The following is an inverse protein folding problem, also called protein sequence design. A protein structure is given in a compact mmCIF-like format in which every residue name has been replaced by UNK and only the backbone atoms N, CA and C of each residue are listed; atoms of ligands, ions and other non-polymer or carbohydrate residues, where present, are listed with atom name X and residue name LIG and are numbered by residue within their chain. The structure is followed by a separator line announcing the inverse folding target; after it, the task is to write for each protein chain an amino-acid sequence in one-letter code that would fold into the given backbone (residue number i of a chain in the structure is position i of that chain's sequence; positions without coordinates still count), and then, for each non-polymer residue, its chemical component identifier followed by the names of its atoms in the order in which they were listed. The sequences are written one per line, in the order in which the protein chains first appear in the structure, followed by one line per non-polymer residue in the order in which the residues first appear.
data_IF_083290101154
#
_entry.id   IF_083290101154
#
_cell.length_a   1.000
_cell.length_b   1.000
_cell.length_c   1.000
_cell.angle_alpha   90.00
_cell.angle_beta   90.00
_cell.angle_gamma   90.00
#
_symmetry.space_group_name_H-M   'P 1'
#
loop_
_entity.id
_entity.type
_entity.pdbx_description
1 polymer ?
#
# COMPACT_ATOMS: atom_id res chain seq x y z
N UNK A 1 -71.45 64.75 -10.34
CA UNK A 1 -72.47 64.35 -9.26
C UNK A 1 -72.10 62.77 -9.52
N UNK A 2 -71.28 61.86 -8.23
CA UNK A 2 -71.41 62.16 -6.76
C UNK A 2 -71.79 61.01 -6.42
N UNK A 3 -71.15 60.15 -5.61
CA UNK A 3 -71.40 59.13 -4.39
C UNK A 3 -70.78 58.16 -4.06
N UNK A 4 -69.37 58.25 -3.79
CA UNK A 4 -68.77 57.21 -2.99
C UNK A 4 -69.46 56.95 -1.30
N UNK A 5 -69.74 55.82 -1.34
CA UNK A 5 -70.30 55.23 0.27
C UNK A 5 -69.39 53.96 0.30
N UNK A 6 -68.39 54.19 1.32
CA UNK A 6 -68.07 53.92 2.82
C UNK A 6 -67.85 52.54 3.29
N UNK A 7 -67.09 52.14 3.49
CA UNK A 7 -67.19 50.72 4.50
C UNK A 7 -68.11 50.90 5.84
N UNK A 8 -68.00 49.84 6.43
CA UNK A 8 -68.02 49.43 7.73
C UNK A 8 -67.70 48.38 8.22
N UNK A 9 -66.06 48.35 8.72
CA UNK A 9 -66.08 47.40 9.57
C UNK A 9 -66.09 46.21 10.10
N UNK A 10 -64.74 45.15 10.50
CA UNK A 10 -64.48 44.27 11.19
C UNK A 10 -65.41 43.37 11.93
N UNK A 11 -64.72 42.01 10.94
CA UNK A 11 -64.79 40.93 11.85
C UNK A 11 -63.46 40.50 12.70
N UNK A 12 -63.27 40.10 13.73
CA UNK A 12 -62.31 39.26 14.40
C UNK A 12 -61.06 38.96 13.84
N UNK A 13 -60.25 39.22 14.14
CA UNK A 13 -59.07 38.17 14.71
C UNK A 13 -58.89 37.34 15.68
N UNK A 14 -59.52 36.41 15.64
CA UNK A 14 -59.18 34.88 16.50
C UNK A 14 -59.28 33.63 16.35
N UNK A 15 -57.94 33.23 16.51
CA UNK A 15 -57.79 31.84 16.16
C UNK A 15 -57.01 31.09 14.91
N UNK A 16 -56.20 31.82 14.35
CA UNK A 16 -54.97 31.25 14.16
C UNK A 16 -54.21 30.71 15.04
N UNK A 17 -54.29 30.06 16.47
CA UNK A 17 -53.25 29.57 17.15
C UNK A 17 -53.72 27.89 17.26
N UNK A 18 -53.53 27.21 16.68
CA UNK A 18 -53.55 25.57 16.89
C UNK A 18 -53.11 24.57 15.52
N UNK A 19 -51.67 24.78 14.99
CA UNK A 19 -51.38 23.52 14.54
C UNK A 19 -49.76 23.82 14.24
N UNK A 20 -49.06 24.09 15.30
CA UNK A 20 -47.71 23.76 15.07
C UNK A 20 -47.43 22.58 16.53
N UNK A 21 -48.36 21.43 16.69
CA UNK A 21 -48.37 20.83 17.47
C UNK A 21 -47.10 19.73 17.60
N UNK A 22 -46.05 19.44 17.76
CA UNK A 22 -44.88 18.37 17.87
C UNK A 22 -45.66 17.10 17.17
N UNK A 23 -44.78 17.53 15.88
CA UNK A 23 -44.13 16.01 14.79
C UNK A 23 -42.81 15.60 15.44
N UNK A 24 -42.47 15.79 16.69
CA UNK A 24 -41.06 15.19 16.74
C UNK A 24 -41.41 13.76 17.04
N UNK A 25 -42.30 13.01 16.69
CA UNK A 25 -42.78 11.61 16.53
C UNK A 25 -42.18 11.25 15.81
N UNK A 26 -42.20 11.49 14.50
CA UNK A 26 -41.33 10.78 13.11
C UNK A 26 -39.88 10.35 12.92
N UNK A 27 -39.54 11.48 13.83
CA UNK A 27 -37.88 11.45 14.29
C UNK A 27 -37.48 11.14 15.45
N UNK A 28 -38.46 10.51 16.64
CA UNK A 28 -37.75 9.96 17.78
C UNK A 28 -38.02 8.03 17.00
N UNK A 29 -39.29 7.84 16.11
CA UNK A 29 -39.04 6.81 15.25
C UNK A 29 -37.66 6.22 14.39
N UNK A 30 -37.20 7.35 13.77
CA UNK A 30 -35.87 7.19 13.27
C UNK A 30 -34.90 7.11 13.46
N UNK A 31 -34.63 7.59 14.98
CA UNK A 31 -33.64 7.68 16.12
C UNK A 31 -33.42 5.97 16.94
N UNK A 32 -34.98 5.53 16.60
CA UNK A 32 -35.16 4.37 17.84
C UNK A 32 -34.54 3.34 16.53
N UNK A 33 -34.97 3.41 15.37
CA UNK A 33 -34.82 2.43 13.96
C UNK A 33 -33.18 2.80 13.97
N UNK A 34 -32.83 3.59 13.51
CA UNK A 34 -30.97 3.65 13.80
C UNK A 34 -30.52 2.97 14.74
N UNK A 35 -31.10 3.31 16.06
CA UNK A 35 -30.04 2.86 17.25
C UNK A 35 -30.56 1.07 17.23
N UNK A 36 -31.52 0.68 17.20
CA UNK A 36 -31.39 -1.01 16.43
C UNK A 36 -30.84 -1.28 15.53
N UNK A 37 -31.01 -1.00 14.54
CA UNK A 37 -29.78 -0.80 13.23
C UNK A 37 -28.18 -1.22 13.74
N UNK A 38 -27.86 -0.15 13.98
CA UNK A 38 -26.44 -0.46 15.05
C UNK A 38 -25.92 -1.36 16.23
N UNK A 39 -26.95 -1.23 16.67
CA UNK A 39 -26.35 -2.31 17.72
C UNK A 39 -26.68 -3.84 16.94
N UNK A 40 -27.35 -4.02 15.72
CA UNK A 40 -27.89 -5.67 15.30
C UNK A 40 -26.31 -6.04 14.03
N UNK A 41 -25.64 -4.69 13.68
CA UNK A 41 -24.78 -4.71 13.09
C UNK A 41 -23.02 -4.61 13.94
N UNK A 42 -23.26 -4.17 15.32
CA UNK A 42 -22.35 -4.57 16.33
C UNK A 42 -22.25 -5.57 16.62
N UNK A 43 -23.42 -6.15 17.16
CA UNK A 43 -23.50 -7.54 17.13
C UNK A 43 -22.83 -8.65 16.01
N UNK A 44 -23.46 -8.17 15.00
CA UNK A 44 -22.63 -9.33 13.69
C UNK A 44 -21.48 -9.22 13.81
N UNK A 45 -20.59 -7.95 13.54
CA UNK A 45 -19.70 -7.86 13.87
C UNK A 45 -18.60 -8.43 15.06
N UNK A 46 -18.99 -8.50 15.96
CA UNK A 46 -18.54 -9.45 17.11
C UNK A 46 -18.40 -10.46 16.98
N UNK A 47 -19.64 -11.28 16.67
CA UNK A 47 -20.03 -12.86 16.28
C UNK A 47 -18.54 -13.18 14.87
N UNK A 48 -18.71 -12.04 14.12
CA UNK A 48 -17.52 -12.29 13.00
C UNK A 48 -15.84 -12.26 13.77
N UNK A 49 -15.97 -11.27 14.57
CA UNK A 49 -14.69 -11.32 14.95
C UNK A 49 -14.56 -12.32 15.66
N UNK A 50 -14.98 -12.43 17.09
CA UNK A 50 -15.17 -13.97 17.72
C UNK A 50 -14.63 -15.37 16.67
N UNK A 51 -14.95 -15.03 15.67
CA UNK A 51 -15.48 -16.82 14.94
C UNK A 51 -14.12 -16.50 14.04
N UNK A 52 -13.04 -15.47 13.62
CA UNK A 52 -12.55 -15.40 12.67
C UNK A 52 -10.67 -14.84 13.05
N UNK A 53 -11.17 -14.17 14.35
CA UNK A 53 -10.10 -13.01 14.35
C UNK A 53 -9.81 -13.67 16.30
N UNK A 54 -10.30 -13.98 17.27
CA UNK A 54 -10.13 -13.93 18.26
C UNK A 54 -8.80 -14.89 18.56
N UNK A 55 -8.80 -16.25 18.37
CA UNK A 55 -7.10 -16.95 18.20
C UNK A 55 -6.36 -16.34 17.93
N UNK A 56 -6.24 -15.20 16.87
CA UNK A 56 -5.31 -14.84 16.61
C UNK A 56 -4.87 -13.43 17.24
N UNK A 57 -5.64 -13.15 17.44
CA UNK A 57 -5.86 -11.46 18.37
C UNK A 57 -6.52 -11.56 19.15
N UNK A 58 -6.86 -11.31 20.84
CA UNK A 58 -8.37 -11.42 21.93
C UNK A 58 -8.69 -9.92 21.54
N UNK A 59 -10.05 -10.43 21.51
CA UNK A 59 -10.95 -8.79 21.46
C UNK A 59 -10.90 -8.07 23.22
N UNK A 60 -11.07 -6.53 23.18
CA UNK A 60 -10.48 -6.01 24.35
C UNK A 60 -11.61 -5.16 24.05
N UNK A 61 -12.20 -4.41 25.54
CA UNK A 61 -13.23 -3.60 25.56
C UNK A 61 -12.32 -1.98 25.41
N UNK A 62 -12.83 -1.21 24.95
CA UNK A 62 -12.30 0.26 24.53
C UNK A 62 -12.29 1.59 25.68
N UNK A 63 -11.19 1.65 25.91
CA UNK A 63 -11.33 2.15 27.26
C UNK A 63 -12.14 3.76 26.99
N UNK A 64 -13.47 4.42 27.38
CA UNK A 64 -13.96 5.42 27.22
C UNK A 64 -13.63 6.94 27.39
N UNK A 65 -11.99 7.25 28.21
CA UNK A 65 -11.25 7.85 29.02
C UNK A 65 -10.59 8.56 27.58
N UNK A 66 -9.98 8.01 26.59
CA UNK A 66 -8.99 8.56 25.35
C UNK A 66 -9.71 9.02 24.49
N UNK A 67 -9.44 10.40 24.43
CA UNK A 67 -9.75 11.05 23.20
C UNK A 67 -8.63 11.20 21.89
N UNK A 68 -7.47 10.60 22.71
CA UNK A 68 -6.27 10.19 21.40
C UNK A 68 -7.09 9.39 20.37
N UNK A 69 -6.97 9.57 18.96
CA UNK A 69 -7.16 8.86 18.03
C UNK A 69 -5.74 7.90 17.38
N UNK A 70 -4.89 8.64 17.81
CA UNK A 70 -3.70 8.10 17.67
C UNK A 70 -2.60 7.59 18.47
N UNK A 71 -1.85 6.69 18.41
CA UNK A 71 -1.20 6.12 19.57
C UNK A 71 0.01 5.84 18.78
N UNK A 72 1.35 5.97 19.90
CA UNK A 72 3.10 5.89 19.22
C UNK A 72 2.92 4.46 19.32
N UNK A 73 3.15 4.19 17.93
CA UNK A 73 3.88 2.67 17.45
C UNK A 73 2.49 2.43 16.63
N UNK A 74 1.62 2.49 16.22
CA UNK A 74 1.02 1.96 15.20
C UNK A 74 0.92 2.72 14.27
N UNK A 75 1.64 3.87 13.73
CA UNK A 75 2.09 4.59 12.88
C UNK A 75 2.98 3.41 11.77
N UNK A 76 3.46 2.74 12.51
CA UNK A 76 4.87 1.52 12.01
C UNK A 76 4.01 0.21 11.40
N UNK A 77 2.26 0.57 11.91
CA UNK A 77 1.25 -0.71 11.20
C UNK A 77 0.85 -0.31 9.71
N UNK A 78 1.43 1.30 8.76
CA UNK A 78 0.86 1.47 7.75
C UNK A 78 1.59 0.31 6.81
N UNK A 79 1.22 0.27 5.60
CA UNK A 79 1.97 -0.52 4.59
C UNK A 79 1.75 0.64 3.53
N UNK A 80 2.81 1.39 2.79
CA UNK A 80 3.13 2.53 1.79
C UNK A 80 3.50 1.34 0.59
N UNK A 81 3.84 0.12 0.75
CA UNK A 81 4.37 -0.72 -0.66
C UNK A 81 4.00 -1.81 -0.13
N UNK A 82 3.22 -2.79 -0.48
CA UNK A 82 2.84 -4.12 -0.65
C UNK A 82 2.45 -4.72 -1.49
N UNK A 83 2.97 -6.33 -1.90
CA UNK A 83 2.62 -6.91 -2.95
C UNK A 83 1.64 -7.79 -3.06
N UNK A 84 1.01 -8.56 -3.32
CA UNK A 84 0.04 -9.85 -2.99
C UNK A 84 -0.12 -10.91 -4.45
N UNK A 85 -0.69 -11.89 -4.05
CA UNK A 85 -1.14 -13.02 -4.73
C UNK A 85 -2.29 -13.28 -4.37
N UNK A 86 -3.20 -14.10 -5.12
CA UNK A 86 -4.14 -14.59 -5.32
C UNK A 86 -5.46 -13.09 -5.48
N UNK A 87 -6.33 -13.31 -5.32
CA UNK A 87 -8.10 -12.51 -5.28
C UNK A 87 -7.60 -12.47 -7.64
N UNK A 88 -7.07 -12.92 -8.06
CA UNK A 88 -7.12 -12.76 -9.92
C UNK A 88 -8.73 -12.72 -10.29
N UNK A 89 -9.23 -13.33 -9.44
CA UNK A 89 -10.69 -12.83 -10.30
C UNK A 89 -11.78 -12.44 -9.76
N UNK A 90 -11.06 -11.33 -8.99
CA UNK A 90 -11.71 -10.25 -8.15
C UNK A 90 -11.34 -8.93 -9.04
N UNK A 91 -10.83 -9.41 -10.33
CA UNK A 91 -9.99 -7.97 -11.18
C UNK A 91 -10.53 -8.68 -12.45
N UNK A 92 -10.77 -9.66 -12.95
CA UNK A 92 -11.82 -10.33 -14.17
C UNK A 92 -10.62 -10.05 -15.39
N UNK A 93 -9.11 -9.77 -14.76
CA UNK A 93 -7.91 -9.82 -15.91
C UNK A 93 -7.89 -11.08 -16.08
N UNK A 94 -7.65 -11.53 -17.65
CA UNK A 94 -6.66 -12.49 -18.00
C UNK A 94 -5.31 -11.50 -18.18
N UNK A 95 -4.36 -12.32 -17.49
CA UNK A 95 -2.82 -11.66 -17.49
C UNK A 95 -2.06 -12.04 -19.01
N UNK A 96 -1.71 -11.23 -20.34
CA UNK A 96 -1.09 -11.64 -21.04
C UNK A 96 0.24 -12.03 -20.38
N UNK A 97 0.84 -13.27 -20.96
CA UNK A 97 2.27 -14.07 -20.50
C UNK A 97 3.34 -12.45 -20.23
N UNK A 98 3.42 -11.49 -21.41
CA UNK A 98 4.61 -10.41 -21.81
C UNK A 98 4.21 -9.25 -21.43
N UNK A 99 2.60 -8.87 -20.20
CA UNK A 99 2.31 -7.87 -19.31
C UNK A 99 1.86 -8.00 -18.00
N UNK A 100 3.17 -8.77 -16.66
CA UNK A 100 2.72 -8.50 -15.39
C UNK A 100 2.29 -7.49 -15.50
N UNK A 101 0.81 -7.88 -14.20
CA UNK A 101 0.08 -6.93 -13.42
C UNK A 101 1.06 -6.29 -12.48
N UNK A 102 1.33 -4.98 -12.15
CA UNK A 102 1.34 -4.06 -10.76
C UNK A 102 0.23 -4.62 -9.99
N UNK A 103 0.13 -5.88 -9.45
CA UNK A 103 -0.38 -5.53 -7.84
C UNK A 103 0.49 -5.21 -7.08
N UNK A 104 -0.10 -4.05 -6.38
CA UNK A 104 0.27 -3.63 -5.09
C UNK A 104 -1.05 -3.33 -4.39
N UNK A 105 -0.47 -3.24 -3.08
CA UNK A 105 -1.04 -3.12 -1.78
C UNK A 105 -1.06 -1.58 -0.77
N UNK A 106 -1.99 -1.25 -0.34
CA UNK A 106 -1.73 -0.40 0.63
C UNK A 106 -2.75 -0.50 1.77
N UNK A 107 -1.76 0.13 2.96
CA UNK A 107 -2.78 -0.24 4.23
C UNK A 107 -2.48 1.07 5.11
N UNK A 108 -3.76 1.65 5.83
CA UNK A 108 -3.83 2.87 6.21
C UNK A 108 -4.05 2.48 7.71
N UNK A 109 -4.09 3.05 9.08
CA UNK A 109 -4.29 2.70 9.85
C UNK A 109 -5.36 4.14 9.77
N UNK A 110 -6.60 4.56 10.41
CA UNK A 110 -7.50 5.27 10.28
C UNK A 110 -7.51 6.02 11.95
N UNK A 111 -7.50 5.31 12.62
CA UNK A 111 -8.12 5.48 14.24
C UNK A 111 -7.34 4.44 14.89
N UNK A 112 -6.54 4.39 16.28
CA UNK A 112 -6.15 3.56 17.03
C UNK A 112 -7.06 3.66 18.50
N UNK A 113 -6.89 3.47 19.13
CA UNK A 113 -7.69 3.30 20.67
C UNK A 113 -7.29 2.37 21.48
N UNK A 114 -6.73 2.84 22.81
CA UNK A 114 -6.82 2.02 24.19
C UNK A 114 -7.99 0.90 24.39
N UNK A 115 -7.49 -0.33 24.62
CA UNK A 115 -8.19 -1.25 25.46
C UNK A 115 -7.85 -1.44 26.50
N UNK A 116 -8.80 -1.79 27.49
CA UNK A 116 -8.58 -2.59 28.97
C UNK A 116 -7.74 -3.64 29.41
N UNK A 117 -7.22 -4.17 27.95
CA UNK A 117 -5.69 -5.16 27.96
C UNK A 117 -4.36 -4.38 27.34
N UNK A 118 -3.70 -4.19 28.22
CA UNK A 118 -2.64 -3.58 28.12
C UNK A 118 -2.10 -4.52 27.21
N UNK A 119 -1.08 -3.30 26.64
CA UNK A 119 -0.57 -3.88 24.93
C UNK A 119 -1.65 -3.97 23.52
N UNK A 120 -2.91 -4.38 23.51
CA UNK A 120 -4.30 -4.51 23.05
C UNK A 120 -4.44 -2.68 22.55
N UNK A 121 -4.97 -2.49 20.93
CA UNK A 121 -5.36 -1.52 20.84
C UNK A 121 -6.22 -2.05 19.47
N UNK A 122 -7.71 -1.40 19.96
CA UNK A 122 -8.82 -1.14 18.83
C UNK A 122 -8.15 -0.13 17.56
N UNK A 123 -8.01 -0.72 16.88
CA UNK A 123 -7.89 -0.06 15.36
C UNK A 123 -8.69 -0.27 14.12
N UNK A 124 -9.27 0.95 13.37
CA UNK A 124 -9.78 0.92 12.31
C UNK A 124 -8.76 1.69 10.97
N UNK A 125 -8.68 0.56 9.95
CA UNK A 125 -7.90 1.18 8.53
C UNK A 125 -8.91 0.63 7.13
N UNK A 126 -8.04 1.54 6.19
CA UNK A 126 -8.09 1.19 4.79
C UNK A 126 -6.89 0.45 4.09
N UNK A 127 -7.56 -0.69 3.51
CA UNK A 127 -7.27 -1.34 3.08
C UNK A 127 -7.21 -1.21 1.20
N UNK A 128 -6.52 -0.99 0.80
CA UNK A 128 -6.19 -1.00 -0.82
C UNK A 128 -5.54 -2.03 -1.55
N UNK A 129 -6.16 -2.63 -2.21
CA UNK A 129 -5.42 -3.35 -3.18
C UNK A 129 -5.71 -3.06 -4.84
N UNK A 130 -4.81 -3.02 -5.66
CA UNK A 130 -4.83 -2.85 -6.86
C UNK A 130 -3.85 -3.87 -7.57
N UNK A 131 -5.03 -3.70 -8.90
CA UNK A 131 -4.27 -4.70 -10.11
C UNK A 131 -4.69 -3.94 -11.67
N UNK A 132 -4.04 -3.39 -11.58
CA UNK A 132 -3.28 -2.26 -12.68
C UNK A 132 -3.06 -2.95 -13.87
N UNK A 133 -4.05 -3.26 -14.89
CA UNK A 133 -3.81 -3.43 -16.35
C UNK A 133 -2.85 -2.39 -16.85
N UNK A 134 -1.45 -2.73 -17.17
CA UNK A 134 -0.93 -1.60 -18.06
C UNK A 134 -1.63 -2.02 -19.40
N UNK A 135 -2.19 0.02 -19.69
CA UNK A 135 -3.06 -0.29 -20.58
C UNK A 135 -2.60 -0.81 -22.08
N UNK A 136 -3.25 -2.11 -22.37
CA UNK A 136 -3.42 -2.47 -23.35
C UNK A 136 -5.19 -1.70 -24.14
N UNK A 137 -4.81 -0.49 -24.45
CA UNK A 137 -5.68 0.19 -25.11
C UNK A 137 -6.63 -0.65 -26.04
N UNK A 138 -7.68 -1.13 -25.41
CA UNK A 138 -8.45 -2.45 -26.63
C UNK A 138 -8.80 -1.32 -28.04
N UNK A 139 -7.91 -0.82 -28.93
CA UNK A 139 -8.56 -0.82 -30.10
C UNK A 139 -9.06 -2.08 -30.52
N UNK A 140 -9.99 -2.46 -30.56
CA UNK A 140 -10.50 -3.00 -31.82
C UNK A 140 -10.39 -2.16 -32.80
N UNK A 141 -9.33 -2.82 -33.56
CA UNK A 141 -8.83 -2.58 -35.11
C UNK A 141 -7.62 -1.79 -35.22
N UNK A 142 -6.30 -2.77 -35.11
CA UNK A 142 -5.61 -2.09 -36.12
C UNK A 142 -3.95 -1.75 -35.76
N UNK A 143 -3.02 -1.85 -35.86
CA UNK A 143 -1.88 -1.55 -35.95
C UNK A 143 -0.61 -1.05 -34.56
N UNK A 144 0.19 -1.65 -34.19
CA UNK A 144 0.78 -1.60 -33.16
C UNK A 144 1.67 0.03 -32.88
N UNK A 145 1.60 0.27 -31.77
CA UNK A 145 2.68 1.31 -31.46
C UNK A 145 4.34 0.51 -30.75
N UNK A 146 4.81 0.38 -31.71
CA UNK A 146 6.26 0.48 -31.23
C UNK A 146 6.65 2.08 -30.44
N UNK A 147 7.18 2.01 -29.23
CA UNK A 147 7.51 3.04 -28.39
C UNK A 147 8.96 2.84 -27.77
N UNK A 148 10.27 2.81 -28.40
CA UNK A 148 11.53 3.11 -27.55
C UNK A 148 11.86 4.24 -27.29
N UNK A 149 12.74 4.67 -26.41
CA UNK A 149 13.47 5.69 -26.02
C UNK A 149 13.56 6.73 -26.59
N UNK A 150 13.78 8.14 -26.35
CA UNK A 150 13.97 9.14 -27.25
C UNK A 150 13.26 9.62 -28.69
N UNK A 151 12.23 10.21 -27.92
CA UNK A 151 11.73 11.53 -28.97
C UNK A 151 11.15 12.79 -28.02
N UNK A 152 12.38 13.24 -27.83
CA UNK A 152 12.06 14.80 -27.54
C UNK A 152 11.87 15.62 -28.78
N UNK A 153 10.89 15.31 -29.59
CA UNK A 153 10.31 16.40 -30.63
C UNK A 153 8.56 16.49 -30.28
N UNK A 154 8.43 17.76 -30.07
CA UNK A 154 7.06 18.25 -30.24
C UNK A 154 6.17 18.10 -31.72
N UNK A 155 5.50 16.60 -31.76
CA UNK A 155 4.93 16.54 -32.55
C UNK A 155 3.53 16.75 -32.04
N UNK A 156 2.78 17.50 -32.50
CA UNK A 156 1.23 18.11 -32.14
C UNK A 156 0.30 16.37 -33.14
N UNK A 157 0.82 15.39 -31.99
CA UNK A 157 -0.08 14.62 -32.50
C UNK A 157 -1.76 14.68 -32.34
N UNK A 158 -2.65 14.66 -33.55
CA UNK A 158 -4.11 15.11 -32.98
C UNK A 158 -4.42 13.55 -32.36
N UNK A 159 -3.97 12.47 -31.29
CA UNK A 159 -4.69 11.81 -30.93
C UNK A 159 -4.85 11.81 -29.30
N UNK A 160 -6.16 12.23 -29.45
CA UNK A 160 -7.14 13.10 -28.00
C UNK A 160 -6.52 11.64 -27.18
N UNK A 161 -5.62 11.94 -26.16
CA UNK A 161 -5.17 10.53 -24.97
C UNK A 161 -6.82 10.42 -24.41
N UNK A 162 -7.39 9.53 -25.42
CA UNK A 162 -8.67 8.67 -24.68
C UNK A 162 -8.09 8.49 -23.36
N UNK A 163 -8.90 9.23 -21.60
CA UNK A 163 -8.67 8.60 -20.68
C UNK A 163 -9.18 7.77 -20.78
N UNK A 164 -8.59 6.52 -20.33
CA UNK A 164 -9.96 5.36 -19.64
C UNK A 164 -11.02 5.47 -19.25
N UNK A 165 -12.10 5.52 -19.74
CA UNK A 165 -13.48 5.73 -18.90
C UNK A 165 -13.52 5.27 -17.56
N UNK A 166 -13.33 6.68 -16.57
CA UNK A 166 -13.27 6.11 -14.86
C UNK A 166 -13.83 4.90 -14.30
N UNK A 167 -14.35 4.44 -14.89
CA UNK A 167 -15.44 3.42 -14.41
C UNK A 167 -14.49 2.24 -14.61
N UNK A 168 -13.79 1.84 -15.69
CA UNK A 168 -12.53 0.83 -16.31
C UNK A 168 -11.47 1.11 -15.03
N UNK A 169 -11.25 2.32 -15.00
CA UNK A 169 -10.17 2.14 -13.75
C UNK A 169 -10.26 2.39 -12.14
N UNK A 170 -11.86 2.36 -11.52
CA UNK A 170 -12.34 1.89 -10.88
C UNK A 170 -12.50 0.59 -10.59
N UNK A 171 -12.35 -0.50 -11.49
CA UNK A 171 -12.60 -2.15 -11.70
C UNK A 171 -11.04 -2.72 -11.35
N UNK A 172 -10.17 -1.98 -11.14
CA UNK A 172 -8.80 -2.17 -10.66
C UNK A 172 -8.69 -2.04 -9.40
N UNK A 173 -9.65 -1.65 -8.68
CA UNK A 173 -9.51 -1.65 -7.21
C UNK A 173 -10.65 -2.16 -6.14
N UNK A 174 -9.78 -3.28 -5.23
CA UNK A 174 -10.65 -3.19 -4.37
C UNK A 174 -10.53 -2.78 -3.12
N UNK A 175 -11.14 -1.98 -2.17
CA UNK A 175 -10.90 -0.88 -1.21
C UNK A 175 -11.89 -2.06 0.29
N UNK A 176 -11.20 -2.09 1.21
CA UNK A 176 -11.81 -2.56 2.40
C UNK A 176 -11.23 -1.62 3.23
N UNK A 177 -12.94 -1.37 4.11
CA UNK A 177 -12.86 -0.60 5.54
C UNK A 177 -12.62 -1.72 6.24
N UNK A 178 -12.31 -2.06 7.46
CA UNK A 178 -12.48 -2.95 8.35
C UNK A 178 -12.14 -2.28 9.93
N UNK A 179 -12.48 -3.18 10.88
CA UNK A 179 -11.94 -2.78 11.93
C UNK A 179 -11.74 -3.88 13.23
N UNK A 180 -10.82 -3.87 14.07
CA UNK A 180 -10.57 -4.84 15.18
C UNK A 180 -9.15 -4.52 15.95
N UNK A 181 -8.56 -4.95 16.15
CA UNK A 181 -7.32 -5.14 17.26
C UNK A 181 -6.00 -5.57 16.83
N UNK A 182 -5.18 -5.12 17.28
CA UNK A 182 -3.59 -4.92 17.03
C UNK A 182 -2.87 -5.38 18.22
N UNK A 183 -1.99 -6.20 18.75
CA UNK A 183 -1.23 -7.09 19.68
C UNK A 183 0.02 -6.55 19.64
N UNK A 184 0.46 -5.55 20.79
CA UNK A 184 2.05 -5.46 20.92
C UNK A 184 2.58 -6.37 20.97
N UNK A 185 2.31 -7.81 21.97
CA UNK A 185 2.94 -8.40 22.40
C UNK A 185 3.20 -9.58 21.26
N UNK A 186 2.17 -9.67 20.82
CA UNK A 186 2.04 -11.01 19.89
C UNK A 186 2.37 -10.44 17.96
N UNK A 187 2.38 -9.05 18.16
CA UNK A 187 2.64 -8.31 16.89
C UNK A 187 1.79 -8.93 15.50
N UNK A 188 0.75 -9.26 16.07
CA UNK A 188 -0.61 -9.16 15.13
C UNK A 188 -1.35 -8.43 14.95
N UNK A 189 -2.11 -8.13 14.07
CA UNK A 189 -3.56 -7.55 14.03
C UNK A 189 -4.62 -8.69 13.21
N UNK A 190 -5.77 -8.38 13.18
CA UNK A 190 -6.99 -9.22 12.98
C UNK A 190 -7.84 -7.82 12.92
N UNK A 191 -8.64 -7.83 11.41
CA UNK A 191 -9.61 -7.05 11.51
C UNK A 191 -10.65 -7.74 11.18
N UNK A 192 -11.81 -7.07 11.21
CA UNK A 192 -13.28 -7.89 10.13
C UNK A 192 -14.01 -6.38 9.93
N UNK A 193 -14.21 -6.65 8.78
CA UNK A 193 -14.52 -5.15 7.40
C UNK A 193 -15.66 -5.86 6.58
N UNK A 194 -15.76 -4.74 5.33
CA UNK A 194 -16.31 -4.85 4.40
C UNK A 194 -15.61 -4.22 3.60
N UNK A 195 -15.24 -5.09 2.10
CA UNK A 195 -14.79 -4.71 0.82
C UNK A 195 -15.51 -4.57 -0.22
N UNK A 196 -15.35 -3.27 -1.25
CA UNK A 196 -16.17 -3.14 -2.22
C UNK A 196 -15.25 -2.87 -3.52
N UNK A 197 -16.42 -3.44 -5.02
CA UNK A 197 -14.65 -2.97 -5.98
C UNK A 197 -15.87 -2.90 -7.13
N UNK A 198 -15.71 -1.78 -8.15
CA UNK A 198 -16.55 -1.69 -9.17
C UNK A 198 -16.53 -2.81 -10.59
N UNK A 199 -17.62 -3.05 -10.10
CA UNK A 199 -17.87 -4.20 -11.46
C UNK A 199 -17.67 -2.70 -13.12
N UNK A 200 -17.54 -3.82 -13.97
CA UNK A 200 -17.27 -2.93 -15.41
C UNK A 200 -18.87 -2.21 -15.91
N UNK A 201 -20.10 -2.67 -15.56
CA UNK A 201 -21.12 -2.22 -15.32
C UNK A 201 -21.39 -0.70 -14.66
N UNK A 202 -20.38 -0.51 -13.75
CA UNK A 202 -20.31 0.45 -12.77
C UNK A 202 -20.66 0.03 -11.73
N UNK A 203 -21.84 -1.25 -11.72
CA UNK A 203 -22.09 -1.74 -10.16
C UNK A 203 -21.25 -2.09 -8.99
N UNK A 204 -21.59 -1.92 -7.68
CA UNK A 204 -20.53 -2.57 -7.01
C UNK A 204 -20.80 -3.32 -6.11
N UNK A 205 -19.67 -4.49 -6.09
CA UNK A 205 -19.89 -6.07 -5.41
C UNK A 205 -19.24 -5.55 -4.07
N UNK A 206 -20.17 -5.64 -2.78
CA UNK A 206 -19.79 -6.06 -1.61
C UNK A 206 -19.05 -7.32 -1.64
N UNK A 207 -18.08 -7.23 -0.35
CA UNK A 207 -18.16 -8.89 0.02
C UNK A 207 -17.68 -8.42 1.73
N UNK A 208 -17.92 -9.22 2.58
CA UNK A 208 -17.48 -9.24 4.24
C UNK A 208 -16.53 -9.84 4.25
N UNK A 209 -15.53 -9.01 4.94
CA UNK A 209 -13.49 -9.95 4.87
C UNK A 209 -13.03 -9.89 5.99
N UNK A 210 -11.93 -10.93 6.29
CA UNK A 210 -10.72 -10.90 7.24
C UNK A 210 -9.76 -10.60 6.93
N UNK A 211 -9.73 -9.27 7.56
CA UNK A 211 -7.66 -8.93 7.43
C UNK A 211 -6.96 -9.21 8.62
N UNK A 212 -5.91 -9.77 8.03
CA UNK A 212 -4.78 -10.49 9.49
C UNK A 212 -3.28 -10.07 8.64
N UNK A 213 -2.79 -9.31 9.82
CA UNK A 213 -1.69 -9.02 9.97
C UNK A 213 -0.50 -9.72 10.50
N UNK A 214 0.85 -10.31 10.11
CA UNK A 214 1.96 -10.91 11.50
C UNK A 214 3.25 -9.75 10.56
N UNK A 215 3.59 -8.68 11.83
CA UNK A 215 4.57 -8.30 11.93
C UNK A 215 5.65 -8.86 12.54
N UNK A 216 6.88 -8.52 12.05
CA UNK A 216 8.01 -8.57 12.24
C UNK A 216 8.63 -8.02 13.47
N UNK A 217 8.97 -9.28 14.41
CA UNK A 217 9.29 -8.29 15.81
C UNK A 217 10.78 -8.00 15.70
N UNK A 218 11.49 -8.45 14.73
CA UNK A 218 13.07 -7.34 14.50
C UNK A 218 13.15 -7.51 13.47
N UNK A 219 13.43 -6.51 12.49
CA UNK A 219 13.57 -6.05 11.25
C UNK A 219 14.90 -6.41 10.64
N UNK A 220 15.30 -7.33 9.81
CA UNK A 220 16.55 -7.92 9.46
C UNK A 220 16.94 -7.73 7.96
N UNK A 221 17.64 -8.60 7.47
CA UNK A 221 17.72 -8.47 5.75
C UNK A 221 16.73 -9.63 5.48
N UNK A 222 16.96 -10.62 6.74
CA UNK A 222 15.74 -11.81 6.46
C UNK A 222 14.33 -11.78 6.74
N UNK A 223 14.11 -10.87 7.44
CA UNK A 223 12.71 -10.46 8.51
C UNK A 223 11.96 -9.24 8.60
N UNK A 224 12.38 -8.59 6.58
CA UNK A 224 11.66 -7.17 6.70
C UNK A 224 10.31 -7.12 6.16
N UNK A 225 10.36 -8.13 6.45
CA UNK A 225 8.25 -8.35 5.56
C UNK A 225 7.30 -8.78 6.42
N UNK A 226 6.29 -7.54 6.52
CA UNK A 226 4.78 -8.34 6.70
C UNK A 226 4.02 -9.13 6.20
N UNK A 227 3.77 -10.28 6.86
CA UNK A 227 2.74 -11.22 6.21
C UNK A 227 1.39 -10.40 6.63
N UNK A 228 0.63 -10.81 5.29
CA UNK A 228 -1.37 -10.33 5.45
C UNK A 228 -1.47 -11.93 4.60
N UNK A 229 -3.17 -11.57 5.27
CA UNK A 229 -3.79 -12.63 4.51
C UNK A 229 -5.12 -11.71 4.48
N UNK A 230 -6.29 -11.67 2.92
CA UNK A 230 -7.44 -11.25 3.36
C UNK A 230 -8.03 -12.01 2.89
N UNK A 231 -9.15 -12.54 3.38
CA UNK A 231 -10.52 -13.83 3.36
C UNK A 231 -11.37 -13.25 3.30
N UNK A 232 -12.54 -13.83 2.23
CA UNK A 232 -13.81 -13.84 1.89
C UNK A 232 -14.33 -13.87 2.74
N UNK A 233 -15.44 -13.59 3.43
CA UNK A 233 -16.72 -14.62 4.67
C UNK A 233 -17.96 -14.82 4.21
N UNK A 234 -18.17 -14.17 3.02
CA UNK A 234 -19.61 -14.29 2.36
C UNK A 234 -19.07 -15.43 1.61
N UNK A 235 -20.61 -16.54 1.38
CA UNK A 235 -20.49 -17.66 0.60
C UNK A 235 -21.18 -16.86 -1.00
N UNK A 236 -21.45 -16.21 -1.15
CA UNK A 236 -22.12 -15.70 -2.24
C UNK A 236 -20.87 -14.75 -3.05
N UNK A 237 -20.24 -13.88 -2.16
CA UNK A 237 -18.98 -12.84 -2.83
C UNK A 237 -17.83 -13.61 -2.14
N UNK A 238 -18.06 -14.91 -1.96
CA UNK A 238 -16.47 -15.44 -1.66
C UNK A 238 -15.09 -14.88 -3.13
N UNK A 239 -14.00 -15.08 -2.28
CA UNK A 239 -12.93 -15.32 -3.54
C UNK A 239 -11.85 -15.71 -2.90
N UNK A 240 -10.89 -16.50 -3.61
CA UNK A 240 -9.83 -17.12 -3.33
C UNK A 240 -8.94 -15.85 -2.22
N UNK A 241 -8.25 -16.70 -1.47
CA UNK A 241 -7.47 -15.81 0.09
C UNK A 241 -6.21 -14.62 -1.02
N UNK A 242 -6.42 -13.62 -0.17
CA UNK A 242 -4.85 -12.48 -0.85
C UNK A 242 -4.32 -12.80 0.11
N UNK A 243 -2.86 -13.15 -0.39
CA UNK A 243 -1.98 -13.20 0.34
C UNK A 243 -0.73 -11.68 0.10
N UNK A 244 -0.94 -11.16 1.39
CA UNK A 244 0.24 -9.63 1.11
C UNK A 244 0.86 -9.85 1.83
N UNK A 245 2.38 -9.23 1.27
CA UNK A 245 3.86 -9.18 1.69
C UNK A 245 3.98 -7.75 1.35
N UNK A 246 4.29 -7.10 2.48
CA UNK A 246 4.97 -5.81 2.61
C UNK A 246 6.37 -5.58 3.42
N UNK A 247 7.03 -4.21 2.96
CA UNK A 247 8.01 -4.09 3.57
C UNK A 247 7.82 -3.64 5.13
N UNK A 248 8.38 -3.62 6.17
CA UNK A 248 7.96 -3.04 7.35
C UNK A 248 8.93 -1.96 7.54
N UNK A 249 8.58 -0.85 8.00
CA UNK A 249 8.80 0.39 7.78
C UNK A 249 9.83 0.46 9.77
N UNK A 250 9.99 -0.72 10.57
CA UNK A 250 10.21 -0.36 12.01
C UNK A 250 11.85 -0.47 12.45
N UNK A 251 12.08 -0.61 13.68
CA UNK A 251 13.41 -0.51 13.45
C UNK A 251 14.03 -1.84 13.10
N UNK A 252 15.55 -1.34 12.57
CA UNK A 252 16.22 -2.22 11.81
C UNK A 252 17.73 -2.78 12.97
N UNK A 253 17.78 -3.77 12.36
CA UNK A 253 18.63 -4.94 13.23
C UNK A 253 19.89 -5.09 12.37
N UNK A 254 21.00 -4.53 12.21
CA UNK A 254 22.00 -5.05 11.40
C UNK A 254 22.97 -5.89 11.67
N UNK A 255 22.62 -7.40 10.72
CA UNK A 255 22.85 -9.08 10.63
C UNK A 255 24.19 -9.33 9.48
N UNK A 256 24.38 -8.69 8.72
CA UNK A 256 25.47 -8.99 7.15
C UNK A 256 26.34 -8.08 7.13
N UNK A 257 26.16 -6.82 7.71
CA UNK A 257 27.32 -6.04 7.68
C UNK A 257 28.64 -6.28 7.31
N UNK A 258 29.64 -7.10 8.07
CA UNK A 258 30.58 -7.86 8.33
C UNK A 258 30.69 -8.83 7.30
N UNK A 259 29.80 -9.50 6.71
CA UNK A 259 29.80 -9.88 5.55
C UNK A 259 30.19 -9.00 4.27
N UNK A 260 29.12 -8.03 4.36
CA UNK A 260 29.38 -7.47 2.75
C UNK A 260 31.30 -7.00 2.86
N UNK A 261 31.52 -6.20 4.02
CA UNK A 261 33.01 -5.76 4.62
C UNK A 261 33.81 -7.14 3.48
N UNK A 262 33.66 -8.38 3.83
CA UNK A 262 34.67 -9.32 4.01
C UNK A 262 34.64 -9.78 2.27
N UNK A 263 33.52 -9.69 1.38
CA UNK A 263 33.05 -9.74 0.33
C UNK A 263 34.27 -8.29 -0.66
N UNK A 264 34.32 -7.12 0.00
CA UNK A 264 34.83 -5.83 -1.41
C UNK A 264 35.78 -5.91 -0.59
N UNK A 265 36.37 -6.64 0.69
CA UNK A 265 37.97 -6.83 0.90
C UNK A 265 38.37 -7.87 0.16
N UNK A 266 37.75 -9.04 -0.56
CA UNK A 266 38.64 -9.52 -1.21
C UNK A 266 38.59 -9.80 -2.79
N UNK A 267 37.45 -8.33 -3.37
CA UNK A 267 37.14 -8.20 -4.39
C UNK A 267 37.85 -6.70 -4.75
N UNK A 268 38.80 -6.48 -5.44
CA UNK A 268 39.32 -5.12 -5.65
C UNK A 268 38.29 -4.33 -7.41
N UNK A 269 37.42 -3.87 -6.94
CA UNK A 269 37.04 -2.88 -8.32
C UNK A 269 37.82 -2.05 -8.99
N UNK A 270 37.29 -2.96 -10.55
CA UNK A 270 38.35 -2.69 -11.28
C UNK A 270 38.20 -1.08 -11.76
N UNK A 271 37.42 -0.39 -11.52
CA UNK A 271 37.57 1.17 -11.10
C UNK A 271 36.92 2.03 -10.30
N UNK A 272 37.87 2.57 -9.36
CA UNK A 272 37.84 4.08 -8.67
C UNK A 272 37.94 5.12 -9.48
N UNK A 273 37.06 5.99 -10.22
CA UNK A 273 36.42 7.18 -10.41
C UNK A 273 35.02 7.09 -10.07
N UNK A 274 35.10 7.12 -8.79
CA UNK A 274 33.52 7.36 -8.42
C UNK A 274 34.13 9.19 -7.63
N UNK A 275 33.77 9.98 -8.52
CA UNK A 275 33.68 11.50 -7.68
C UNK A 275 32.13 11.61 -6.96
N UNK A 276 31.97 10.56 -5.98
CA UNK A 276 30.48 10.59 -5.17
C UNK A 276 30.61 11.57 -4.54
N UNK A 277 30.55 12.70 -4.59
CA UNK A 277 30.11 14.14 -4.05
C UNK A 277 28.94 13.93 -3.27
N UNK A 278 28.04 13.25 -4.08
CA UNK A 278 26.42 12.47 -3.87
C UNK A 278 26.65 11.80 -2.37
N UNK A 279 27.41 11.72 -1.70
CA UNK A 279 27.48 10.59 -0.43
C UNK A 279 28.70 11.83 0.55
N UNK A 280 29.49 12.33 0.20
CA UNK A 280 30.89 13.57 0.64
C UNK A 280 30.22 14.55 1.15
N UNK A 281 28.75 15.18 0.68
CA UNK A 281 27.87 16.79 1.30
C UNK A 281 27.17 16.07 2.64
N UNK A 282 27.69 16.50 3.54
CA UNK A 282 27.06 16.94 5.03
C UNK A 282 25.75 16.81 5.76
N UNK A 283 25.67 15.40 5.46
CA UNK A 283 24.65 14.91 6.16
C UNK A 283 24.52 13.26 6.26
N UNK A 284 25.48 12.57 6.43
CA UNK A 284 25.99 11.14 6.62
C UNK A 284 25.92 10.84 7.81
N UNK A 285 25.99 12.34 9.05
CA UNK A 285 26.20 11.98 10.54
C UNK A 285 25.02 11.82 10.97
N UNK A 286 23.66 11.05 11.12
CA UNK A 286 22.59 11.11 11.25
C UNK A 286 21.53 9.81 11.43
N UNK A 287 21.35 9.23 11.98
CA UNK A 287 20.20 7.75 11.75
C UNK A 287 19.05 8.18 10.80
N UNK A 288 18.52 7.88 9.65
CA UNK A 288 17.88 8.43 8.37
C UNK A 288 18.21 8.32 7.40
N UNK A 289 17.23 8.96 6.18
CA UNK A 289 17.12 8.61 4.95
C UNK A 289 19.00 9.17 4.10
N UNK A 290 19.85 8.62 3.64
CA UNK A 290 20.94 8.48 3.10
C UNK A 290 20.77 9.60 1.81
N UNK A 291 19.93 9.61 0.90
CA UNK A 291 19.71 10.64 -0.04
C UNK A 291 18.62 11.65 -0.04
N UNK A 292 18.69 12.16 1.01
CA UNK A 292 18.06 13.31 1.45
C UNK A 292 17.92 14.76 0.14
N UNK A 293 17.32 14.76 -0.91
CA UNK A 293 17.27 15.79 -1.65
C UNK A 293 18.08 15.37 -3.04
N UNK A 294 18.86 14.15 -3.23
CA UNK A 294 19.75 13.58 -4.32
C UNK A 294 18.89 12.53 -4.99
N UNK A 295 19.57 12.48 -6.39
CA UNK A 295 19.58 11.65 -7.16
C UNK A 295 19.31 10.18 -6.43
N UNK A 296 18.49 9.39 -6.82
CA UNK A 296 18.14 7.91 -6.45
C UNK A 296 18.13 6.91 -7.29
N UNK A 297 18.48 7.72 -9.03
CA UNK A 297 18.79 6.86 -10.05
C UNK A 297 20.37 6.44 -10.44
N UNK A 298 20.95 5.58 -11.14
CA UNK A 298 22.17 5.48 -11.16
C UNK A 298 22.08 4.20 -12.85
N UNK A 299 22.54 4.65 -13.88
CA UNK A 299 23.06 3.84 -14.71
C UNK A 299 24.14 2.57 -14.56
N UNK A 300 23.75 1.26 -15.02
CA UNK A 300 24.90 -0.12 -14.56
C UNK A 300 25.75 0.21 -15.82
N UNK A 301 26.78 0.35 -15.40
CA UNK A 301 27.96 -0.28 -16.43
C UNK A 301 28.57 -1.75 -15.97
N UNK A 302 28.52 -2.69 -16.94
CA UNK A 302 28.47 -3.72 -17.02
C UNK A 302 30.39 -4.15 -17.34
N UNK A 303 30.98 -4.96 -16.99
CA UNK A 303 32.31 -5.16 -16.85
C UNK A 303 32.40 -5.65 -18.39
N UNK A 304 32.87 -5.16 -19.41
CA UNK A 304 33.17 -5.81 -21.10
C UNK A 304 33.29 -7.24 -20.78
N UNK A 305 33.90 -8.14 -19.57
CA UNK A 305 33.68 -10.04 -19.90
C UNK A 305 32.61 -10.37 -19.65
N UNK A 306 31.63 -9.96 -19.41
CA UNK A 306 30.05 -10.06 -18.93
C UNK A 306 29.50 -9.92 -20.16
N UNK A 307 29.50 -11.93 -20.77
CA UNK A 307 28.45 -12.52 -21.43
C UNK A 307 27.83 -13.68 -20.94
N UNK A 308 26.65 -13.19 -20.20
CA UNK A 308 25.52 -14.54 -20.13
C UNK A 308 25.13 -13.90 -18.60
N UNK A 309 24.26 -15.31 -17.83
CA UNK A 309 23.37 -15.30 -16.97
C UNK A 309 23.93 -14.94 -16.05
N UNK A 310 25.40 -15.15 -15.75
CA UNK A 310 26.62 -14.78 -14.63
C UNK A 310 26.24 -13.61 -14.40
N UNK A 311 25.58 -12.41 -14.82
CA UNK A 311 26.08 -10.85 -15.12
C UNK A 311 25.16 -10.52 -14.15
N UNK A 312 24.34 -10.85 -13.87
CA UNK A 312 22.97 -10.50 -13.16
C UNK A 312 22.98 -10.91 -12.00
N UNK A 313 22.48 -10.56 -10.54
CA UNK A 313 21.79 -11.26 -9.87
C UNK A 313 20.41 -11.12 -9.97
N UNK A 314 19.56 -11.57 -10.86
CA UNK A 314 18.79 -12.18 -11.33
C UNK A 314 18.76 -13.00 -12.09
N UNK A 315 19.99 -14.42 -12.53
CA UNK A 315 19.93 -15.51 -13.04
C UNK A 315 19.19 -14.87 -14.83
N UNK A 316 19.50 -13.67 -15.10
CA UNK A 316 19.18 -13.10 -17.03
C UNK A 316 20.24 -13.70 -17.95
N UNK A 317 19.09 -14.45 -18.40
CA UNK A 317 20.52 -14.41 -19.49
C UNK A 317 20.23 -13.86 -21.22
N UNK A 318 19.34 -13.48 -21.25
CA UNK A 318 19.01 -12.19 -22.08
C UNK A 318 19.38 -11.19 -22.80
N UNK A 319 20.60 -10.81 -23.23
CA UNK A 319 20.91 -9.30 -23.18
C UNK A 319 19.72 -7.91 -22.71
N UNK A 320 18.86 -8.42 -23.24
CA UNK A 320 17.50 -7.54 -23.46
C UNK A 320 16.89 -6.94 -22.60
N UNK A 321 16.83 -8.06 -21.77
CA UNK A 321 16.36 -8.57 -19.98
C UNK A 321 17.42 -7.67 -18.84
N UNK A 322 18.44 -7.84 -19.41
CA UNK A 322 19.62 -7.37 -18.68
C UNK A 322 19.67 -6.11 -17.68
N UNK A 323 19.63 -5.66 -16.44
CA UNK A 323 19.59 -4.60 -15.81
C UNK A 323 20.57 -3.72 -16.36
N UNK A 324 19.67 -2.12 -17.18
CA UNK A 324 20.43 -0.90 -17.02
C UNK A 324 20.96 0.09 -16.42
N UNK A 325 19.67 -0.04 -15.07
CA UNK A 325 19.82 0.86 -14.10
C UNK A 325 19.32 0.32 -12.93
N UNK A 326 19.52 1.02 -11.42
CA UNK A 326 19.40 1.22 -10.58
C UNK A 326 18.91 1.98 -9.55
N UNK A 327 17.49 1.78 -9.45
CA UNK A 327 17.11 3.17 -8.73
C UNK A 327 16.95 2.14 -6.86
N UNK A 328 17.34 3.25 -6.23
CA UNK A 328 17.46 3.07 -4.74
C UNK A 328 16.25 3.60 -3.63
N UNK A 329 15.69 2.83 -3.19
CA UNK A 329 14.77 3.53 -2.13
C UNK A 329 14.91 3.03 -0.79
N UNK A 330 14.21 4.04 0.15
CA UNK A 330 14.59 3.58 1.80
C UNK A 330 15.54 3.24 2.00
N UNK A 331 16.74 3.82 1.21
CA UNK A 331 17.85 3.55 1.97
C UNK A 331 18.20 4.36 3.25
N UNK A 332 18.32 3.84 4.25
CA UNK A 332 18.69 4.15 5.41
C UNK A 332 19.76 3.88 5.98
N UNK A 333 20.87 4.66 6.65
CA UNK A 333 22.28 5.26 7.23
C UNK A 333 22.31 5.58 8.52
N UNK A 334 23.04 4.82 8.90
CA UNK A 334 23.44 4.95 10.27
C UNK A 334 24.72 6.20 10.73
N UNK A 335 25.09 6.33 11.62
CA UNK A 335 25.94 7.44 11.67
C UNK A 335 27.14 7.02 11.63
N UNK A 336 27.59 5.22 11.64
CA UNK A 336 28.65 4.87 11.70
C UNK A 336 29.12 4.45 10.18
N UNK A 337 27.99 5.02 9.04
CA UNK A 337 27.74 4.81 8.04
C UNK A 337 27.44 2.98 7.31
N UNK A 338 26.65 2.49 8.47
CA UNK A 338 26.05 1.31 8.19
C UNK A 338 24.68 1.89 7.35
N UNK A 339 24.55 0.48 6.43
CA UNK A 339 23.22 1.20 5.40
C UNK A 339 22.29 0.13 5.13
N UNK A 340 21.67 0.36 5.19
CA UNK A 340 20.26 -0.84 4.63
C UNK A 340 18.86 -0.17 3.15
N UNK A 341 18.19 -0.75 2.98
CA UNK A 341 17.60 -0.52 1.90
C UNK A 341 16.66 -1.37 0.79
N UNK A 342 16.45 -0.61 -0.04
CA UNK A 342 15.79 -1.86 -1.47
C UNK A 342 16.52 -1.03 -2.02
N UNK A 343 16.84 -2.14 -3.07
CA UNK A 343 17.79 -1.92 -4.43
C UNK A 343 17.08 -2.37 -5.66
N UNK A 344 16.20 -1.15 -6.61
CA UNK A 344 15.43 -1.83 -7.57
C UNK A 344 15.87 -1.49 -8.83
N UNK A 345 16.43 -2.93 -9.51
CA UNK A 345 16.94 -2.86 -10.99
C UNK A 345 15.87 -2.95 -12.09
N UNK A 346 16.32 -1.97 -13.10
CA UNK A 346 14.97 -1.71 -14.56
C UNK A 346 16.26 -2.25 -15.94
N UNK A 347 15.37 -2.45 -16.55
CA UNK A 347 16.25 -3.30 -17.88
C UNK A 347 15.49 -2.22 -18.68
N UNK A 348 16.15 -2.16 -20.18
CA UNK A 348 16.07 -1.64 -21.44
C UNK A 348 14.49 -1.72 -21.76
N UNK A 349 14.15 -3.30 -21.84
CA UNK A 349 12.66 -3.97 -22.07
C UNK A 349 11.77 -3.74 -20.89
N UNK A 350 11.25 -2.81 -21.52
CA UNK A 350 9.84 -2.79 -19.66
C UNK A 350 8.91 -3.92 -19.18
N UNK A 351 9.14 -3.27 -18.01
CA UNK A 351 7.97 -4.17 -17.25
C UNK A 351 8.80 -5.66 -16.38
N UNK A 352 9.67 -5.24 -15.53
CA UNK A 352 9.57 -6.58 -14.58
C UNK A 352 9.25 -6.22 -13.19
N UNK A 353 8.59 -6.22 -12.73
CA UNK A 353 9.04 -6.03 -11.22
C UNK A 353 9.90 -6.50 -10.16
N UNK A 354 10.30 -7.39 -11.01
CA UNK A 354 10.73 -8.67 -9.93
C UNK A 354 12.31 -8.66 -9.66
N UNK A 355 13.26 -7.79 -10.15
CA UNK A 355 14.22 -7.34 -10.00
C UNK A 355 14.69 -6.46 -8.85
N UNK A 356 13.95 -6.73 -7.70
CA UNK A 356 14.62 -6.28 -6.31
C UNK A 356 15.36 -6.91 -5.61
N UNK A 357 16.39 -5.95 -4.91
CA UNK A 357 16.58 -6.81 -3.96
C UNK A 357 16.55 -5.85 -2.40
N UNK A 358 16.93 -6.77 -1.42
CA UNK A 358 16.72 -5.70 -0.12
C UNK A 358 18.03 -6.17 0.50
N UNK A 359 19.19 -5.05 0.56
CA UNK A 359 20.65 -5.08 0.92
C UNK A 359 20.83 -4.46 2.06
N UNK A 360 21.92 -4.58 3.31
CA UNK A 360 22.62 -4.10 4.15
C UNK A 360 24.19 -4.30 3.83
N UNK A 361 24.83 -3.19 4.49
CA UNK A 361 26.39 -3.15 4.39
C UNK A 361 26.49 -1.89 4.87
N UNK A 362 27.81 -1.26 4.18
CA UNK A 362 28.52 -0.35 5.11
C UNK A 362 29.36 0.54 3.91
N UNK A 363 29.01 2.15 3.85
CA UNK A 363 29.85 3.35 3.34
C UNK A 363 31.42 3.49 3.59
N UNK A 364 31.83 3.24 2.82
CA UNK A 364 33.43 3.19 2.94
C UNK A 364 33.82 4.50 2.64
N UNK A 365 33.95 5.70 3.32
CA UNK A 365 33.85 6.64 2.68
C UNK A 365 35.38 7.17 2.06
N UNK A 366 36.64 6.67 2.50
CA UNK A 366 38.16 6.94 2.36
C UNK A 366 38.21 6.10 0.64
N UNK A 367 37.93 5.44 0.67
CA UNK A 367 37.23 3.96 -0.47
C UNK A 367 36.17 4.94 -1.60
N UNK A 368 35.90 5.85 -1.29
CA UNK A 368 34.24 6.19 -2.07
C UNK A 368 33.95 4.92 -2.42
N UNK A 369 33.57 3.98 -1.47
CA UNK A 369 32.96 2.72 -2.13
C UNK A 369 31.68 2.21 -1.46
N UNK A 370 30.76 1.37 -1.83
CA UNK A 370 29.59 1.04 -1.13
C UNK A 370 29.40 -0.38 -1.37
N UNK A 371 29.88 -1.48 0.08
CA UNK A 371 29.85 -2.78 0.18
C UNK A 371 28.74 -3.30 1.03
N UNK A 372 27.42 -3.67 -0.12
CA UNK A 372 26.38 -4.29 0.37
C UNK A 372 26.46 -5.90 -0.31
N UNK A 373 26.03 -6.53 0.81
CA UNK A 373 24.93 -8.30 0.91
C UNK A 373 23.80 -7.51 0.73
N UNK A 374 22.82 -8.68 -0.21
CA UNK A 374 21.74 -8.69 -0.93
C UNK A 374 21.24 -10.03 -1.16
N UNK A 375 19.54 -9.90 -0.54
CA UNK A 375 18.75 -11.19 -1.15
C UNK A 375 17.78 -10.83 -1.68
N UNK A 376 17.71 -11.98 -2.78
CA UNK A 376 16.28 -11.48 -4.03
C UNK A 376 15.12 -11.44 -3.15
N UNK A 377 14.59 -10.27 -3.62
CA UNK A 377 12.82 -10.08 -3.64
C UNK A 377 12.09 -10.94 -4.44
N UNK A 378 11.95 -12.18 -4.24
CA UNK A 378 10.64 -12.90 -5.15
C UNK A 378 9.72 -12.18 -5.66
N UNK A 379 8.36 -12.76 -6.52
CA UNK A 379 7.59 -12.76 -6.54
C UNK A 379 6.69 -12.52 -5.10
N UNK A 380 5.67 -11.77 -5.67
CA UNK A 380 5.06 -11.56 -4.27
C UNK A 380 5.37 -10.85 -2.90
N UNK A 381 6.83 -10.76 -3.11
CA UNK A 381 7.30 -9.56 -2.08
C UNK A 381 8.18 -10.66 -1.00
N UNK A 382 8.42 -11.34 -1.25
CA UNK A 382 9.48 -12.77 -0.26
C UNK A 382 10.92 -12.66 -0.56
N UNK A 383 11.53 -12.95 0.64
CA UNK A 383 12.89 -13.09 0.28
C UNK A 383 13.16 -14.59 -0.60
N UNK A 384 13.94 -14.81 -1.61
CA UNK A 384 14.33 -16.16 -2.04
C UNK A 384 15.82 -16.09 -2.37
N UNK A 385 16.73 -17.25 -1.91
CA UNK A 385 17.36 -17.43 -1.45
C UNK A 385 18.57 -18.29 -2.44
#
# INVERSE_FOLDING_TARGET
MGNFRRFPHSISSSRMANSVRNSLLPLFFLLLVFQIATRIAAQEHDQLYKKHCEEFVPAAETVRSNTSRYFEGTNALDISRGFYEGGDWLFNSSAYPWNPRSKSVTFSVMTSQKTDQEGVFKITGSLKIRSRRFGVGVTVGGRGFHSGPYASSSSHSPFKRVRSPKIARMAEIFVIQAEGFWSNSSHRSCMIGSGYRYLFNGSARVSSVSVRFSYPLTRTILTSFINGTVEGLDKENSFEPIFISAAYDGPYEYTRVEDAQRVCKARKPDVVHANIDVLKGNSLVGDGDCFRGKLRYFELELNSGCNGSNCSPFNVSDPRLMPSSIFVNNLYCSAEGKMHGFFMFQSQSWNFNEMTLIGEGQWDAEKGQLCVVACRVGDGGRIVS
#
